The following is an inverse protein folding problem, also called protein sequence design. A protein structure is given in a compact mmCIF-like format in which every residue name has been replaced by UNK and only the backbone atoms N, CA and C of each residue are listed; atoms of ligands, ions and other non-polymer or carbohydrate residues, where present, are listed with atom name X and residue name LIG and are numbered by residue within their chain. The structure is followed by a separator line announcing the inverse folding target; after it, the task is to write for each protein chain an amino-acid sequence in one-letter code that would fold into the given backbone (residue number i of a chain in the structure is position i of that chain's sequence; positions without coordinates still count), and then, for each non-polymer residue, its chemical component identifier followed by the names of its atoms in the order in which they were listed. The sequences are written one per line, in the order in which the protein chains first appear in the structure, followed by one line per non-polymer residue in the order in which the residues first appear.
data_IF_929930330214
#
_entry.id   IF_929930330214
#
_cell.length_a   1.000
_cell.length_b   1.000
_cell.length_c   1.000
_cell.angle_alpha   90.00
_cell.angle_beta   90.00
_cell.angle_gamma   90.00
#
_symmetry.space_group_name_H-M   'P 1'
#
loop_
_entity.id
_entity.type
_entity.pdbx_description
1 polymer ?
#
# COMPACT_ATOMS: atom_id res chain seq x y z
N UNK A 1 -10.61 36.13 18.34
CA UNK A 1 -9.28 36.71 17.77
C UNK A 1 -8.57 35.14 18.63
N UNK A 2 -9.70 34.17 18.91
CA UNK A 2 -8.98 32.56 19.23
C UNK A 2 -8.93 31.75 17.75
N UNK A 3 -9.90 31.85 17.36
CA UNK A 3 -10.23 31.15 15.97
C UNK A 3 -9.11 30.90 15.11
N UNK A 4 -8.58 32.13 14.56
CA UNK A 4 -7.50 32.08 13.62
C UNK A 4 -6.26 31.56 14.18
N UNK A 5 -6.27 31.06 15.02
CA UNK A 5 -4.67 30.66 15.37
C UNK A 5 -4.94 28.83 15.11
N UNK A 6 -5.93 28.32 16.23
CA UNK A 6 -5.78 26.78 15.72
C UNK A 6 -6.22 26.39 14.25
N UNK A 7 -6.96 26.85 13.27
CA UNK A 7 -7.00 27.15 11.73
C UNK A 7 -5.63 27.01 11.03
N UNK A 8 -4.47 27.88 11.49
CA UNK A 8 -3.28 28.26 11.25
C UNK A 8 -2.55 26.94 11.49
N UNK A 9 -2.07 26.42 12.87
CA UNK A 9 -2.06 25.64 13.10
C UNK A 9 -2.81 23.83 12.47
N UNK A 10 -3.72 24.04 12.34
CA UNK A 10 -4.22 22.63 11.15
C UNK A 10 -3.67 23.05 9.96
N UNK A 11 -3.26 23.95 9.18
CA UNK A 11 -2.97 24.03 8.11
C UNK A 11 -1.17 24.01 8.19
N UNK A 12 -0.48 24.21 9.49
CA UNK A 12 0.92 23.73 8.88
C UNK A 12 0.80 22.50 9.34
N UNK A 13 -0.02 22.12 10.48
CA UNK A 13 0.55 20.40 10.58
C UNK A 13 0.12 19.25 9.45
N UNK A 14 -0.57 19.66 8.85
CA UNK A 14 -1.14 18.94 7.78
C UNK A 14 -0.08 18.83 6.70
N UNK A 15 0.59 19.32 6.39
CA UNK A 15 1.82 19.14 5.27
C UNK A 15 2.81 18.36 5.70
N UNK A 16 2.84 18.53 7.31
CA UNK A 16 4.40 18.19 7.81
C UNK A 16 4.02 16.32 8.60
N UNK A 17 2.75 15.99 8.35
CA UNK A 17 2.37 14.80 8.51
C UNK A 17 2.45 14.13 7.33
N UNK A 18 1.86 14.85 5.95
CA UNK A 18 1.62 13.91 4.93
C UNK A 18 3.18 13.88 4.04
N UNK A 19 4.48 14.40 4.58
CA UNK A 19 5.62 14.59 4.38
C UNK A 19 6.19 13.05 5.20
N UNK A 20 5.75 13.15 6.29
CA UNK A 20 6.04 12.13 7.46
C UNK A 20 5.87 10.81 6.67
N UNK A 21 4.38 10.66 6.50
CA UNK A 21 3.53 9.52 5.77
C UNK A 21 4.69 9.07 4.69
N UNK A 22 4.65 10.07 3.15
CA UNK A 22 5.20 9.69 2.31
C UNK A 22 6.44 9.51 2.54
N UNK A 23 7.83 9.83 3.29
CA UNK A 23 9.27 9.64 3.75
C UNK A 23 8.88 8.22 4.42
N UNK A 24 8.10 7.56 5.19
CA UNK A 24 8.17 6.59 5.95
C UNK A 24 7.04 5.09 5.35
N UNK A 25 6.58 5.44 4.51
CA UNK A 25 5.91 4.31 3.64
C UNK A 25 6.69 3.68 2.47
N UNK A 26 6.91 2.02 2.35
CA UNK A 26 7.40 1.41 1.26
C UNK A 26 6.59 1.35 0.28
N UNK A 27 5.42 1.78 0.69
CA UNK A 27 4.01 1.40 -0.75
C UNK A 27 4.26 2.82 -1.51
N UNK A 28 4.63 3.82 -0.96
CA UNK A 28 3.91 4.94 -1.53
C UNK A 28 4.41 5.15 -3.34
N UNK A 29 5.54 4.21 -3.37
CA UNK A 29 5.64 4.36 -4.73
C UNK A 29 4.70 4.08 -6.07
N UNK A 30 3.71 3.43 -5.37
CA UNK A 30 2.72 2.45 -5.71
C UNK A 30 1.33 3.43 -5.94
N UNK A 31 1.54 4.83 -5.24
CA UNK A 31 -0.05 5.62 -5.09
C UNK A 31 -0.37 5.92 -6.67
N UNK A 32 -1.42 5.83 -6.88
CA UNK A 32 -2.12 6.19 -7.66
C UNK A 32 -2.14 7.57 -8.04
N UNK A 33 -1.97 7.76 -9.54
CA UNK A 33 -2.26 9.54 -9.79
C UNK A 33 -3.74 10.03 -9.42
N UNK A 34 -4.17 11.13 -8.60
CA UNK A 34 -5.55 11.38 -8.72
C UNK A 34 -6.18 11.55 -9.55
N UNK A 35 -5.49 12.07 -10.79
CA UNK A 35 -5.89 12.67 -11.53
C UNK A 35 -7.09 11.09 -12.43
N UNK A 36 -6.49 9.96 -12.37
CA UNK A 36 -6.88 8.84 -13.11
C UNK A 36 -8.09 8.47 -12.40
N UNK A 37 -8.49 9.02 -10.97
CA UNK A 37 -9.54 8.83 -10.03
C UNK A 37 -10.90 9.12 -9.96
N UNK A 38 -11.36 8.85 -10.45
CA UNK A 38 -13.16 9.37 -10.54
C UNK A 38 -13.80 9.30 -9.63
N UNK A 39 -14.13 9.77 -8.38
CA UNK A 39 -14.62 9.69 -7.13
C UNK A 39 -16.38 10.01 -7.60
N UNK A 40 -17.18 9.09 -7.02
CA UNK A 40 -18.58 9.64 -7.26
C UNK A 40 -18.65 10.16 -6.24
N UNK A 41 -19.52 11.33 -6.39
CA UNK A 41 -19.92 12.19 -5.20
C UNK A 41 -20.72 11.21 -4.70
N UNK A 42 -20.05 12.15 -3.05
CA UNK A 42 -21.03 11.26 -1.58
C UNK A 42 -20.70 9.65 -1.66
N UNK A 43 -20.13 9.03 -2.61
CA UNK A 43 -20.13 7.28 -2.62
C UNK A 43 -18.62 6.84 -1.68
N UNK A 44 -19.04 5.88 -1.37
CA UNK A 44 -17.44 5.16 -0.78
C UNK A 44 -16.79 4.30 -1.92
N UNK A 45 -17.55 4.62 -3.85
CA UNK A 45 -17.06 3.99 -4.51
C UNK A 45 -15.79 4.60 -5.68
N UNK A 46 -15.18 4.31 -5.88
CA UNK A 46 -14.15 4.45 -7.38
C UNK A 46 -14.70 3.72 -8.30
N UNK A 47 -15.14 4.66 -9.48
CA UNK A 47 -15.51 4.37 -10.60
C UNK A 47 -14.36 3.98 -11.71
N UNK A 48 -13.79 2.89 -12.25
CA UNK A 48 -12.29 2.82 -13.27
C UNK A 48 -13.21 2.50 -14.63
N UNK A 49 -13.40 2.54 -15.51
CA UNK A 49 -13.77 2.21 -16.59
C UNK A 49 -12.74 1.32 -17.13
N UNK A 50 -13.35 -0.04 -17.55
CA UNK A 50 -12.60 -1.34 -18.31
C UNK A 50 -13.75 -1.32 -19.87
N UNK A 51 -12.22 -1.31 -20.55
CA UNK A 51 -12.08 -1.55 -22.40
C UNK A 51 -12.14 -3.35 -22.43
N UNK A 52 -12.76 -4.04 -23.16
CA UNK A 52 -12.63 -4.66 -23.72
C UNK A 52 -12.68 -4.97 -25.50
N UNK A 53 -11.90 -5.23 -25.96
CA UNK A 53 -11.73 -5.21 -27.66
C UNK A 53 -11.42 -6.94 -28.06
N UNK A 54 -12.05 -7.20 -29.10
CA UNK A 54 -11.73 -7.75 -29.80
C UNK A 54 -10.78 -8.23 -30.75
N UNK A 55 -9.66 -9.29 -30.47
CA UNK A 55 -8.62 -9.63 -31.55
C UNK A 55 -8.93 -8.99 -33.07
N UNK A 56 -8.14 -8.92 -33.77
CA UNK A 56 -7.88 -9.09 -35.11
C UNK A 56 -8.70 -10.66 -35.83
N UNK A 57 -9.63 -10.25 -37.18
CA UNK A 57 -9.97 -11.33 -37.67
C UNK A 57 -9.72 -11.49 -39.10
N UNK A 58 -9.77 -12.33 -39.83
CA UNK A 58 -9.17 -12.57 -41.43
C UNK A 58 -10.00 -11.35 -41.99
N UNK A 59 -9.13 -10.68 -42.81
CA UNK A 59 -10.01 -9.76 -43.78
C UNK A 59 -9.71 -10.09 -45.34
N UNK A 60 -11.21 -10.36 -45.65
CA UNK A 60 -11.45 -10.57 -47.37
C UNK A 60 -11.58 -9.51 -48.10
N UNK A 61 -11.11 -9.69 -49.09
CA UNK A 61 -11.15 -8.69 -50.52
C UNK A 61 -11.92 -8.79 -50.65
N UNK A 62 -13.33 -9.70 -51.04
CA UNK A 62 -14.58 -9.77 -51.43
C UNK A 62 -15.69 -8.77 -50.43
N UNK A 63 -15.55 -9.50 -49.10
CA UNK A 63 -16.74 -8.94 -48.26
C UNK A 63 -16.32 -8.21 -47.20
N UNK A 64 -14.69 -7.75 -47.31
CA UNK A 64 -13.82 -6.61 -46.11
C UNK A 64 -13.70 -7.04 -44.93
N UNK A 65 -14.13 -6.03 -43.94
CA UNK A 65 -13.78 -6.28 -42.65
C UNK A 65 -14.72 -6.86 -41.87
N UNK A 66 -14.63 -8.03 -41.11
CA UNK A 66 -15.35 -8.63 -39.95
C UNK A 66 -15.09 -7.46 -39.11
N UNK A 67 -16.50 -7.20 -38.39
CA UNK A 67 -17.36 -6.11 -37.51
C UNK A 67 -16.46 -6.81 -36.47
N UNK A 68 -15.80 -5.84 -35.55
CA UNK A 68 -15.62 -5.97 -34.17
C UNK A 68 -16.42 -5.48 -33.14
N UNK A 69 -16.62 -6.63 -31.91
CA UNK A 69 -17.69 -5.28 -30.44
C UNK A 69 -16.15 -5.25 -29.85
N UNK A 70 -16.25 -3.59 -29.62
CA UNK A 70 -15.82 -2.89 -28.25
C UNK A 70 -17.04 -2.87 -26.98
N UNK A 71 -16.51 -3.60 -26.12
CA UNK A 71 -17.62 -3.31 -24.57
C UNK A 71 -16.22 -2.30 -23.70
N UNK A 72 -17.14 -1.66 -23.12
CA UNK A 72 -16.93 -0.20 -22.15
C UNK A 72 -17.44 -0.74 -20.64
N UNK A 73 -17.11 -1.74 -19.89
CA UNK A 73 -18.05 -1.88 -18.55
C UNK A 73 -17.10 -1.03 -17.79
N UNK A 74 -18.00 -0.74 -16.61
CA UNK A 74 -17.62 0.37 -15.47
C UNK A 74 -16.96 -0.67 -14.02
N UNK A 75 -16.19 -0.68 -13.63
CA UNK A 75 -15.65 -1.91 -12.41
C UNK A 75 -15.73 -0.56 -11.40
N UNK A 76 -16.60 -1.16 -10.30
CA UNK A 76 -17.18 -0.25 -8.83
C UNK A 76 -15.55 -0.83 -7.94
N UNK A 77 -15.16 -0.05 -7.23
CA UNK A 77 -13.94 -0.56 -6.74
C UNK A 77 -14.58 0.20 -5.16
N UNK A 78 -14.80 -0.82 -3.78
CA UNK A 78 -15.27 0.05 -2.50
C UNK A 78 -14.18 0.40 -1.42
N UNK A 79 -14.36 1.23 -0.96
CA UNK A 79 -12.93 2.02 0.05
C UNK A 79 -12.79 0.62 1.22
N UNK A 80 -12.31 0.25 1.28
CA UNK A 80 -11.70 -1.22 1.84
C UNK A 80 -11.02 -1.05 3.25
N UNK A 81 -10.27 0.31 3.34
CA UNK A 81 -9.66 0.41 4.50
C UNK A 81 -10.12 1.88 5.13
N UNK A 82 -10.40 1.71 6.58
CA UNK A 82 -10.81 2.44 7.56
C UNK A 82 -10.65 2.54 8.99
N UNK A 83 -9.73 3.56 9.25
CA UNK A 83 -9.20 3.59 10.39
C UNK A 83 -9.05 4.79 11.07
N UNK A 84 -8.95 4.97 12.73
CA UNK A 84 -8.71 6.08 13.19
C UNK A 84 -8.36 6.00 14.89
N UNK A 85 -8.02 6.79 15.24
CA UNK A 85 -7.54 6.52 16.82
C UNK A 85 -7.89 8.35 17.05
N UNK A 86 -7.95 8.36 18.52
CA UNK A 86 -8.14 10.17 19.28
C UNK A 86 -7.16 9.58 20.41
N UNK A 87 -6.25 10.33 20.60
CA UNK A 87 -5.31 10.76 21.95
C UNK A 87 -5.76 12.07 22.54
N UNK A 88 -6.02 11.77 24.10
CA UNK A 88 -6.04 13.14 24.91
C UNK A 88 -4.70 13.48 25.83
N UNK A 89 -4.33 14.63 25.62
CA UNK A 89 -3.54 15.15 26.48
C UNK A 89 -3.96 15.66 27.80
N UNK A 90 -4.12 15.87 29.08
CA UNK A 90 -4.50 17.15 29.73
C UNK A 90 -3.60 18.42 30.00
N UNK A 91 -4.32 19.51 29.90
CA UNK A 91 -3.36 21.12 29.69
C UNK A 91 -2.45 21.08 30.77
N UNK A 92 -2.27 20.55 31.96
CA UNK A 92 -1.37 20.87 32.55
C UNK A 92 -0.20 19.98 32.32
N UNK A 93 0.02 18.47 31.88
CA UNK A 93 1.06 17.52 31.21
C UNK A 93 1.30 18.65 30.39
N UNK A 94 0.39 18.91 29.00
CA UNK A 94 1.18 19.59 28.29
C UNK A 94 2.14 20.78 28.31
N UNK A 95 1.61 21.77 29.58
CA UNK A 95 2.67 22.51 29.77
C UNK A 95 3.39 22.59 30.38
N UNK A 96 3.31 21.85 31.62
CA UNK A 96 4.59 21.04 32.52
C UNK A 96 5.85 20.91 31.20
N UNK A 97 5.22 20.08 30.37
CA UNK A 97 6.55 19.73 29.32
C UNK A 97 6.33 20.61 27.87
N UNK A 98 5.89 22.08 28.44
CA UNK A 98 6.46 22.84 27.37
C UNK A 98 5.87 22.29 25.93
N UNK A 99 5.18 21.90 25.98
CA UNK A 99 4.16 21.25 24.41
C UNK A 99 5.05 20.56 23.72
N UNK A 100 5.98 19.64 23.80
CA UNK A 100 6.53 19.08 23.58
C UNK A 100 6.07 17.65 23.53
N UNK A 101 4.97 17.40 24.15
CA UNK A 101 4.38 15.73 24.63
C UNK A 101 3.50 15.67 23.55
N UNK A 102 3.13 16.91 23.02
CA UNK A 102 2.06 17.09 21.75
C UNK A 102 2.71 17.39 20.56
N UNK A 103 3.53 17.78 20.37
CA UNK A 103 4.12 18.06 19.26
C UNK A 103 4.69 16.82 18.54
N UNK A 104 5.65 15.83 19.56
CA UNK A 104 5.72 14.47 19.21
C UNK A 104 4.73 13.46 18.90
N UNK A 105 3.62 13.18 19.85
CA UNK A 105 2.63 12.49 19.46
C UNK A 105 2.90 12.15 18.23
N UNK A 106 2.04 12.93 17.34
CA UNK A 106 1.52 13.27 16.31
C UNK A 106 2.26 12.38 15.34
N UNK A 107 3.81 12.62 15.15
CA UNK A 107 4.94 12.17 14.30
C UNK A 107 5.06 10.99 14.84
N UNK A 108 5.20 10.63 15.55
CA UNK A 108 6.11 9.30 16.37
C UNK A 108 4.37 8.40 16.19
N UNK A 109 3.21 8.77 16.21
CA UNK A 109 1.75 7.95 16.27
C UNK A 109 1.95 7.74 14.63
N UNK A 110 2.34 8.56 13.85
CA UNK A 110 1.84 8.05 12.09
C UNK A 110 3.38 7.33 11.72
N UNK A 111 4.50 7.95 12.35
CA UNK A 111 5.77 6.61 12.03
C UNK A 111 5.78 5.57 12.54
N UNK A 112 5.40 5.34 14.03
CA UNK A 112 5.32 3.83 14.67
C UNK A 112 4.13 3.08 14.41
N UNK A 113 3.02 3.68 13.95
CA UNK A 113 1.73 2.77 13.97
C UNK A 113 0.72 3.03 12.68
N UNK A 114 0.53 4.28 12.49
CA UNK A 114 0.19 4.38 10.75
C UNK A 114 0.05 3.62 9.93
N UNK A 115 1.72 4.08 9.35
CA UNK A 115 2.21 4.10 8.16
C UNK A 115 2.76 2.32 8.18
N UNK A 116 3.05 1.54 9.40
CA UNK A 116 3.22 0.22 9.24
C UNK A 116 2.11 -0.44 8.91
N UNK A 117 1.34 -0.23 9.89
CA UNK A 117 -0.10 -0.65 9.68
C UNK A 117 -0.70 -0.67 8.23
N UNK A 118 -0.90 0.61 7.42
CA UNK A 118 -1.37 0.86 6.21
C UNK A 118 -0.57 0.02 5.06
N UNK A 119 1.02 0.07 5.38
CA UNK A 119 2.03 -0.87 4.37
C UNK A 119 1.45 -2.20 4.63
N UNK A 120 1.10 -3.07 6.02
CA UNK A 120 1.14 -3.98 6.10
C UNK A 120 -0.25 -4.95 5.38
N UNK A 121 -1.61 -3.65 6.00
CA UNK A 121 -3.27 -4.19 4.54
C UNK A 121 -2.27 -4.03 3.66
N UNK A 122 -2.00 -3.16 3.12
CA UNK A 122 -1.35 -3.39 1.02
C UNK A 122 -0.70 -4.95 1.04
N UNK A 123 0.16 -4.90 1.74
CA UNK A 123 1.10 -5.91 1.04
C UNK A 123 0.10 -7.54 1.21
N UNK A 124 -1.18 -7.48 2.56
CA UNK A 124 -1.96 -8.39 2.67
C UNK A 124 -3.24 -8.33 1.40
N UNK A 125 -3.42 -7.10 0.92
CA UNK A 125 -4.59 -6.71 0.11
C UNK A 125 -4.23 -7.46 -1.76
N UNK A 126 -2.68 -6.83 -1.67
CA UNK A 126 -1.84 -7.49 -2.65
C UNK A 126 -1.58 -8.83 -3.08
N UNK A 127 -1.31 -9.60 -1.87
CA UNK A 127 -1.20 -10.92 -1.85
C UNK A 127 -2.53 -11.63 -2.06
N UNK A 128 -3.65 -10.92 -1.21
CA UNK A 128 -4.75 -11.98 -1.62
C UNK A 128 -4.69 -12.02 -3.41
N UNK A 129 -5.02 -11.14 -3.69
CA UNK A 129 -4.90 -10.80 -5.44
C UNK A 129 -4.03 -10.92 -5.81
N UNK A 130 -2.90 -11.30 -6.09
CA UNK A 130 -2.14 -12.09 -7.10
C UNK A 130 -2.35 -13.10 -8.17
N UNK A 131 -2.02 -12.50 -8.87
CA UNK A 131 -2.66 -14.04 -10.41
C UNK A 131 -1.62 -15.12 -10.44
N UNK A 132 -0.05 -14.92 -9.44
CA UNK A 132 0.28 -16.19 -9.40
C UNK A 132 0.96 -15.98 -8.11
N UNK A 133 1.09 -16.80 -7.07
CA UNK A 133 1.36 -16.90 -5.80
C UNK A 133 2.01 -18.29 -5.23
N UNK A 134 3.19 -18.83 -5.78
CA UNK A 134 4.06 -20.22 -5.47
C UNK A 134 4.24 -20.17 -3.87
N UNK A 135 4.09 -21.51 -3.32
CA UNK A 135 4.27 -21.27 -1.63
C UNK A 135 5.59 -22.44 -1.62
N UNK A 136 6.66 -22.34 -1.11
CA UNK A 136 7.51 -23.20 -0.53
C UNK A 136 7.47 -22.85 0.44
N UNK A 137 7.95 -24.64 0.75
CA UNK A 137 8.38 -25.09 1.92
C UNK A 137 9.76 -24.49 2.80
N UNK A 138 10.34 -24.15 2.19
CA UNK A 138 11.76 -23.92 2.17
C UNK A 138 12.21 -23.30 0.99
N UNK A 139 13.08 -21.86 1.45
CA UNK A 139 13.81 -21.18 0.15
C UNK A 139 14.83 -21.88 -0.10
N UNK A 140 15.64 -22.82 0.60
CA UNK A 140 17.19 -22.84 1.24
C UNK A 140 17.91 -23.47 -0.28
N UNK A 141 16.42 -24.53 -0.81
CA UNK A 141 17.40 -25.26 -1.77
C UNK A 141 18.08 -24.48 -3.05
N UNK A 142 16.84 -23.32 -3.82
CA UNK A 142 16.69 -22.95 -5.09
C UNK A 142 17.76 -21.40 -4.55
N UNK A 143 17.53 -20.86 -3.29
CA UNK A 143 18.42 -19.51 -3.82
C UNK A 143 17.08 -18.05 -4.13
N UNK A 144 17.57 -17.78 -3.26
CA UNK A 144 16.72 -16.04 -3.72
C UNK A 144 16.75 -15.69 -5.01
N UNK A 145 18.00 -15.86 -6.04
CA UNK A 145 18.14 -15.55 -7.15
C UNK A 145 17.44 -15.77 -8.23
N UNK A 146 17.35 -17.04 -8.05
CA UNK A 146 17.19 -18.14 -8.71
C UNK A 146 15.36 -18.21 -8.72
N UNK A 147 14.85 -17.74 -7.72
CA UNK A 147 13.25 -17.70 -7.47
C UNK A 147 12.86 -16.06 -7.81
N UNK A 148 13.68 -15.41 -7.49
CA UNK A 148 13.29 -14.41 -8.22
C UNK A 148 13.50 -13.68 -9.72
N UNK A 149 14.02 -14.38 -10.54
CA UNK A 149 14.80 -14.45 -11.80
C UNK A 149 13.58 -15.77 -13.04
N UNK A 150 12.84 -16.59 -11.76
CA UNK A 150 11.64 -17.15 -12.35
C UNK A 150 10.43 -16.20 -12.23
N UNK A 151 9.87 -15.57 -10.99
CA UNK A 151 9.21 -14.80 -11.11
C UNK A 151 9.45 -13.59 -12.67
N UNK A 152 10.32 -12.92 -12.78
CA UNK A 152 10.00 -12.33 -14.04
C UNK A 152 9.85 -12.98 -15.34
N UNK A 153 10.11 -14.37 -15.11
CA UNK A 153 10.11 -14.73 -16.68
C UNK A 153 8.79 -15.06 -17.08
N UNK A 154 8.41 -15.63 -15.73
CA UNK A 154 6.73 -15.94 -15.73
C UNK A 154 5.74 -14.59 -15.62
N UNK A 155 6.02 -13.44 -15.21
CA UNK A 155 5.57 -12.37 -15.94
C UNK A 155 5.82 -11.68 -17.13
N UNK A 156 6.81 -11.99 -17.65
CA UNK A 156 7.35 -11.46 -19.36
C UNK A 156 6.48 -12.44 -20.22
N UNK A 157 6.58 -14.08 -19.72
CA UNK A 157 5.53 -15.23 -20.45
C UNK A 157 4.04 -14.58 -20.12
N UNK A 158 3.33 -14.24 -19.10
CA UNK A 158 2.47 -13.72 -18.92
C UNK A 158 2.21 -11.79 -20.01
N UNK A 159 2.93 -11.66 -20.51
CA UNK A 159 2.75 -10.38 -20.75
C UNK A 159 2.52 -9.23 -20.31
N UNK A 160 2.68 -9.53 -19.13
CA UNK A 160 3.03 -8.21 -18.10
C UNK A 160 4.47 -7.42 -18.84
N UNK A 161 4.08 -6.37 -19.21
CA UNK A 161 5.44 -4.86 -19.29
C UNK A 161 6.48 -5.02 -18.29
N UNK A 162 7.90 -4.99 -18.48
CA UNK A 162 9.01 -4.91 -17.83
C UNK A 162 9.00 -3.44 -17.11
N UNK A 163 8.93 -2.80 -17.90
CA UNK A 163 8.58 -1.12 -17.22
C UNK A 163 7.81 -1.41 -15.62
N UNK A 164 7.97 -0.30 -15.28
CA UNK A 164 7.15 -0.24 -14.05
C UNK A 164 7.19 -1.31 -13.32
N UNK A 165 7.70 -2.46 -13.09
CA UNK A 165 7.95 -3.39 -12.12
C UNK A 165 8.78 -3.39 -11.02
N UNK A 166 7.83 -3.15 -9.47
CA UNK A 166 8.68 -2.92 -8.29
C UNK A 166 8.55 -3.98 -7.44
N UNK A 167 10.00 -4.42 -6.63
CA UNK A 167 10.15 -5.36 -5.99
C UNK A 167 10.33 -5.24 -4.93
N UNK A 168 9.67 -6.56 -4.00
CA UNK A 168 9.18 -5.52 -2.82
C UNK A 168 10.17 -7.28 -2.21
N UNK A 169 11.13 -7.29 -1.15
CA UNK A 169 11.72 -8.06 -1.18
C UNK A 169 11.73 -8.04 0.77
N UNK A 170 12.53 -9.46 1.42
CA UNK A 170 12.65 -9.29 2.79
C UNK A 170 14.35 -9.15 2.85
N UNK A 171 14.54 -8.65 3.80
CA UNK A 171 15.96 -7.84 4.51
C UNK A 171 17.32 -9.37 3.75
N UNK A 172 16.74 -10.86 4.12
CA UNK A 172 16.93 -11.84 4.26
C UNK A 172 17.78 -12.11 2.59
N UNK A 173 16.23 -11.74 1.34
CA UNK A 173 16.20 -12.20 0.80
C UNK A 173 17.72 -11.28 -0.24
N UNK A 174 17.21 -9.64 -0.58
CA UNK A 174 18.11 -8.71 -0.51
C UNK A 174 19.53 -9.21 -0.16
N UNK A 175 19.89 -9.58 1.10
CA UNK A 175 21.25 -10.07 1.37
C UNK A 175 21.69 -11.04 0.57
N UNK A 176 21.16 -12.09 0.26
CA UNK A 176 21.27 -13.66 -0.40
C UNK A 176 21.42 -12.90 -1.88
N UNK A 177 20.83 -11.90 -2.73
CA UNK A 177 20.93 -11.96 -4.03
C UNK A 177 22.24 -11.16 -4.11
N UNK A 178 22.87 -9.79 -3.04
CA UNK A 178 23.69 -9.12 -3.12
C UNK A 178 24.85 -9.77 -2.64
N UNK A 179 25.05 -11.25 -2.06
CA UNK A 179 26.67 -12.07 -1.45
C UNK A 179 26.84 -12.89 -3.25
N UNK A 180 26.01 -12.92 -4.03
CA UNK A 180 26.31 -13.75 -5.73
C UNK A 180 27.71 -12.23 -6.42
N UNK A 181 27.75 -11.10 -5.76
CA UNK A 181 28.76 -10.18 -6.04
C UNK A 181 27.92 -8.78 -6.67
N UNK A 182 28.73 -7.65 -6.71
CA UNK A 182 28.15 -6.40 -6.38
C UNK A 182 27.67 -6.20 -8.24
N UNK A 183 28.45 -6.93 -9.28
CA UNK A 183 28.20 -6.42 -10.34
C UNK A 183 26.90 -7.13 -10.89
N UNK A 184 26.56 -8.84 -9.89
CA UNK A 184 25.89 -9.43 -11.35
C UNK A 184 24.60 -8.93 -9.63
N UNK A 185 24.37 -8.56 -8.92
CA UNK A 185 23.37 -8.09 -8.03
C UNK A 185 23.08 -6.42 -8.81
N UNK A 186 24.46 -5.89 -8.97
CA UNK A 186 23.54 -4.30 -9.59
C UNK A 186 22.88 -4.49 -10.79
N UNK A 187 23.12 -5.56 -12.12
CA UNK A 187 22.48 -5.56 -13.61
C UNK A 187 21.45 -6.47 -13.08
N UNK A 188 21.31 -7.31 -11.96
CA UNK A 188 19.86 -7.88 -11.91
C UNK A 188 19.10 -6.62 -11.27
N UNK A 189 19.30 -6.39 -9.69
CA UNK A 189 18.10 -5.13 -9.73
C UNK A 189 17.86 -3.56 -10.29
N UNK A 190 18.71 -3.52 -11.05
CA UNK A 190 18.29 -2.58 -12.59
C UNK A 190 17.58 -2.73 -13.34
N UNK A 191 16.30 -4.10 -13.64
CA UNK A 191 15.52 -4.74 -14.21
C UNK A 191 14.35 -4.35 -13.39
N UNK A 192 14.39 -3.62 -12.36
CA UNK A 192 13.20 -3.54 -11.84
C UNK A 192 12.97 -1.88 -11.85
N UNK A 193 12.00 -1.10 -11.48
CA UNK A 193 11.83 0.03 -11.69
C UNK A 193 12.45 0.93 -9.97
N UNK A 194 11.98 -0.39 -8.79
CA UNK A 194 12.62 -0.26 -7.38
C UNK A 194 12.83 -1.20 -6.72
N UNK A 195 13.68 -1.13 -6.24
CA UNK A 195 13.52 -2.49 -5.53
C UNK A 195 13.67 -2.08 -4.13
N UNK A 196 12.72 -2.56 -3.17
CA UNK A 196 12.27 -2.01 -1.94
C UNK A 196 12.51 -3.17 -1.17
N UNK A 197 13.53 -3.14 0.33
CA UNK A 197 13.52 -3.81 1.37
C UNK A 197 12.56 -3.68 2.44
N UNK A 198 11.75 -4.45 2.64
CA UNK A 198 10.35 -4.31 3.96
C UNK A 198 10.73 -5.42 5.07
N UNK A 199 10.86 -4.66 6.20
CA UNK A 199 10.94 -5.81 7.26
C UNK A 199 9.56 -6.90 7.09
N UNK A 200 10.66 -8.18 7.43
CA UNK A 200 9.24 -9.11 7.79
C UNK A 200 7.86 -8.88 8.76
N UNK A 201 8.02 -8.27 9.79
CA UNK A 201 7.00 -7.50 10.45
C UNK A 201 5.80 -7.13 9.77
N UNK A 202 6.02 -7.01 8.75
CA UNK A 202 4.88 -5.69 7.97
C UNK A 202 4.51 -6.50 6.66
N UNK A 203 5.08 -7.63 6.38
CA UNK A 203 5.27 -8.56 5.23
C UNK A 203 4.72 -9.98 5.45
N UNK A 204 3.38 -9.88 5.25
CA UNK A 204 2.49 -11.33 5.35
C UNK A 204 1.61 -11.20 4.88
N UNK A 205 0.78 -12.98 4.38
CA UNK A 205 -0.34 -12.87 2.84
C UNK A 205 -1.27 -12.91 3.73
N UNK A 206 -1.79 -12.30 4.85
CA UNK A 206 -2.85 -11.87 5.76
C UNK A 206 -2.36 -10.83 6.91
N UNK A 207 -3.64 -10.43 7.17
CA UNK A 207 -3.38 -9.50 8.91
C UNK A 207 -4.82 -9.51 9.64
N UNK A 208 -4.66 -9.54 10.56
CA UNK A 208 -5.96 -9.38 11.45
C UNK A 208 -5.75 -7.92 11.83
N UNK A 209 -6.97 -6.59 11.85
CA UNK A 209 -6.82 -5.40 12.59
C UNK A 209 -7.18 -6.07 14.11
N UNK A 210 -7.00 -5.31 14.90
CA UNK A 210 -7.55 -5.05 16.27
C UNK A 210 -8.52 -3.84 15.65
N UNK A 211 -9.69 -4.45 16.50
CA UNK A 211 -10.59 -3.54 16.39
C UNK A 211 -10.82 -2.26 17.43
N UNK A 212 -10.00 -2.75 18.68
CA UNK A 212 -10.20 -2.23 19.88
C UNK A 212 -8.80 -2.05 20.79
N UNK A 213 -8.87 -1.85 22.01
CA UNK A 213 -7.72 -1.98 22.57
C UNK A 213 -6.30 -1.27 22.67
N UNK A 214 -5.79 -2.10 22.54
CA UNK A 214 -3.98 -1.28 21.44
C UNK A 214 -4.08 -0.67 20.30
N UNK A 215 -4.77 -1.53 19.53
CA UNK A 215 -5.06 -1.07 18.00
C UNK A 215 -3.69 -1.73 17.59
N UNK A 216 -3.72 -1.46 16.26
CA UNK A 216 -2.68 -2.03 15.50
C UNK A 216 -2.89 -3.13 14.58
N UNK A 217 -2.18 -4.20 14.38
CA UNK A 217 -2.26 -5.29 13.49
C UNK A 217 -1.57 -6.19 13.94
N UNK A 218 -2.07 -7.94 13.84
CA UNK A 218 -1.11 -8.69 13.69
C UNK A 218 -0.80 -9.27 12.45
N UNK A 219 -0.37 -11.13 12.27
CA UNK A 219 -0.40 -11.87 11.53
C UNK A 219 -1.40 -12.45 11.84
N UNK A 220 -2.23 -13.19 10.66
CA UNK A 220 -3.54 -13.55 11.01
C UNK A 220 -2.66 -15.36 10.87
N UNK A 221 -3.52 -15.62 12.12
CA UNK A 221 -3.12 -16.70 11.99
C UNK A 221 -3.42 -18.39 11.11
N UNK A 222 -2.28 -18.51 10.68
CA UNK A 222 -1.87 -19.75 9.77
C UNK A 222 -1.83 -19.09 8.16
N UNK A 223 -1.58 -17.71 8.48
CA UNK A 223 -0.79 -17.05 6.78
C UNK A 223 0.65 -16.89 7.10
N UNK A 224 1.00 -16.94 5.78
CA UNK A 224 2.62 -17.26 5.24
C UNK A 224 3.50 -15.91 5.21
N UNK A 225 4.11 -15.86 5.40
CA UNK A 225 5.08 -14.91 5.36
C UNK A 225 5.55 -15.03 3.61
N UNK A 226 5.18 -13.42 3.32
CA UNK A 226 5.93 -13.44 2.13
C UNK A 226 7.19 -12.89 2.45
N UNK A 227 7.59 -13.91 1.19
CA UNK A 227 9.32 -13.69 1.08
C UNK A 227 9.81 -12.28 0.24
N UNK A 228 9.00 -12.04 -1.09
CA UNK A 228 9.00 -11.25 -2.25
C UNK A 228 7.65 -11.05 -2.65
N UNK A 229 7.65 -9.93 -3.01
CA UNK A 229 6.56 -9.37 -3.81
C UNK A 229 6.91 -8.66 -5.31
N UNK A 230 6.50 -8.91 -6.24
CA UNK A 230 6.86 -8.40 -7.67
C UNK A 230 5.34 -7.37 -8.01
N UNK A 231 5.04 -6.33 -8.37
CA UNK A 231 3.91 -5.44 -8.43
C UNK A 231 4.71 -4.91 -10.07
N UNK A 232 3.66 -4.68 -10.59
CA UNK A 232 3.32 -3.76 -11.99
C UNK A 232 2.63 -2.68 -11.05
N UNK A 233 2.98 -1.46 -11.77
CA UNK A 233 2.55 -0.30 -11.12
C UNK A 233 1.07 0.04 -11.59
N UNK A 234 0.59 -0.40 -12.86
CA UNK A 234 -0.29 0.18 -13.39
C UNK A 234 -1.21 -1.10 -13.16
N UNK A 235 -0.62 -2.30 -12.43
CA UNK A 235 -1.92 -3.32 -12.21
C UNK A 235 -2.82 -2.84 -10.54
N UNK A 236 -2.22 -1.90 -10.05
CA UNK A 236 -2.55 -1.52 -9.01
C UNK A 236 -3.33 -0.37 -8.51
N UNK A 237 -4.06 -0.12 -8.15
CA UNK A 237 -4.76 0.91 -7.07
C UNK A 237 -4.54 0.98 -6.11
N UNK A 238 -3.87 2.49 -5.29
CA UNK A 238 -3.85 2.90 -4.38
C UNK A 238 -4.30 3.71 -3.99
N UNK A 239 -5.11 4.34 -3.11
CA UNK A 239 -5.36 5.33 -2.97
C UNK A 239 -5.99 5.82 -1.14
N UNK A 240 -5.71 7.05 -0.99
CA UNK A 240 -5.91 7.89 0.47
C UNK A 240 -6.68 8.72 0.33
N UNK A 241 -8.02 8.56 0.25
CA UNK A 241 -9.32 9.51 -0.02
C UNK A 241 -9.09 10.76 1.30
N UNK A 242 -8.81 10.18 2.37
CA UNK A 242 -9.09 10.76 3.87
C UNK A 242 -8.08 10.73 4.59
N UNK A 243 -7.14 11.46 4.48
CA UNK A 243 -5.91 11.51 6.14
C UNK A 243 -5.86 12.69 6.75
N UNK A 244 -6.56 12.83 7.64
CA UNK A 244 -7.10 14.36 8.40
C UNK A 244 -6.97 13.82 9.88
N UNK A 245 -5.80 14.38 10.01
CA UNK A 245 -5.27 15.08 11.96
C UNK A 245 -6.86 16.16 12.21
N UNK A 246 -7.33 15.73 13.40
CA UNK A 246 -8.38 16.64 14.01
C UNK A 246 -7.57 16.97 15.31
N UNK A 247 -7.58 18.31 15.71
CA UNK A 247 -6.91 19.13 16.35
C UNK A 247 -8.08 19.72 17.54
N UNK A 248 -8.02 19.23 18.58
CA UNK A 248 -9.45 20.17 19.30
C UNK A 248 -8.35 20.82 20.56
N UNK A 249 -8.39 21.92 21.31
CA UNK A 249 -8.30 22.62 22.14
C UNK A 249 -8.89 22.19 23.35
N UNK A 250 -8.45 22.66 24.52
CA UNK A 250 -8.96 22.65 25.71
C UNK A 250 -10.29 23.54 25.43
N UNK A 251 -10.22 24.70 25.36
CA UNK A 251 -11.36 25.87 25.32
C UNK A 251 -12.74 24.90 24.44
N UNK A 252 -12.14 24.35 23.59
CA UNK A 252 -13.77 23.45 22.68
C UNK A 252 -13.77 21.88 23.14
N UNK A 253 -13.08 21.42 24.10
CA UNK A 253 -13.24 19.88 24.39
C UNK A 253 -14.12 20.41 25.60
N UNK A 254 -15.14 19.69 25.49
CA UNK A 254 -15.96 19.86 26.26
C UNK A 254 -16.43 18.61 27.46
N UNK A 255 -15.39 17.33 27.47
CA UNK A 255 -14.96 16.64 27.90
C UNK A 255 -14.34 16.55 29.54
N UNK A 256 -13.08 17.40 28.98
CA UNK A 256 -11.95 17.48 30.21
C UNK A 256 -11.23 18.87 29.36
N UNK A 257 -10.44 19.49 30.33
CA UNK A 257 -9.17 20.27 30.65
C UNK A 257 -8.14 19.98 29.27
N UNK A 258 -8.17 19.44 28.06
CA UNK A 258 -7.06 18.62 27.73
C UNK A 258 -7.11 18.64 26.27
N UNK A 259 -6.15 19.05 25.64
CA UNK A 259 -5.69 18.85 24.09
C UNK A 259 -6.21 17.40 23.67
N UNK A 260 -6.91 17.53 22.50
CA UNK A 260 -7.10 16.26 21.55
C UNK A 260 -6.48 15.79 20.47
N UNK A 261 -6.11 14.86 20.05
CA UNK A 261 -5.03 14.70 19.04
C UNK A 261 -5.99 13.80 18.16
N UNK A 262 -6.71 13.63 17.38
CA UNK A 262 -7.41 12.33 16.01
C UNK A 262 -6.57 12.52 15.60
N UNK A 263 -6.53 11.35 14.31
CA UNK A 263 -6.17 10.96 13.15
C UNK A 263 -6.99 10.18 12.55
N UNK A 264 -7.70 10.16 11.49
CA UNK A 264 -8.36 9.42 10.61
C UNK A 264 -7.80 9.30 9.29
N UNK A 265 -7.63 8.09 8.90
CA UNK A 265 -7.32 7.07 7.38
C UNK A 265 -8.80 6.67 7.03
N UNK A 266 -8.49 7.15 5.44
CA UNK A 266 -9.53 6.00 4.92
C UNK A 266 -9.18 6.17 3.46
N UNK A 267 -9.23 5.11 2.85
CA UNK A 267 -8.79 4.53 1.44
C UNK A 267 -9.09 3.14 0.86
N UNK A 268 -8.52 3.06 0.03
CA UNK A 268 -8.97 1.78 -1.12
C UNK A 268 -7.21 1.25 -1.17
N UNK A 269 -7.05 -0.07 -1.31
CA UNK A 269 -5.99 -0.24 -1.87
C UNK A 269 -6.61 -2.06 -2.51
N UNK A 270 -6.41 -1.88 -3.97
CA UNK A 270 -6.96 -3.21 -4.88
C UNK A 270 -6.13 -3.38 -5.95
N UNK A 271 -6.38 -4.92 -6.57
CA UNK A 271 -5.63 -4.78 -7.92
C UNK A 271 -6.82 -4.92 -9.06
N UNK A 272 -6.87 -4.47 -10.04
CA UNK A 272 -7.30 -4.67 -11.01
C UNK A 272 -7.95 -5.88 -11.34
N UNK A 273 -9.28 -6.16 -11.78
CA UNK A 273 -9.46 -7.69 -12.07
C UNK A 273 -9.02 -8.06 -13.79
N UNK A 274 -8.54 -7.39 -14.76
CA UNK A 274 -8.32 -7.72 -15.43
C UNK A 274 -6.55 -7.72 -15.91
N UNK A 275 -6.06 -7.47 -14.44
CA UNK A 275 -4.43 -7.44 -14.51
C UNK A 275 -3.71 -7.98 -13.03
N UNK A 276 -4.59 -9.06 -12.82
CA UNK A 276 -3.94 -9.74 -11.46
C UNK A 276 -2.24 -10.18 -11.64
N UNK A 277 -2.53 -10.61 -12.69
CA UNK A 277 -0.90 -11.31 -13.31
C UNK A 277 0.31 -10.12 -13.28
N UNK A 278 -0.35 -8.68 -13.14
CA UNK A 278 0.95 -7.82 -13.01
C UNK A 278 1.09 -7.99 -11.45
N UNK A 279 0.70 -8.80 -10.45
CA UNK A 279 1.28 -9.01 -8.77
C UNK A 279 1.64 -10.67 -8.97
N UNK A 280 2.91 -10.78 -8.76
CA UNK A 280 3.53 -11.91 -8.19
C UNK A 280 4.11 -11.69 -6.82
N UNK A 281 3.34 -13.07 -6.30
CA UNK A 281 3.58 -13.07 -5.22
C UNK A 281 4.64 -14.75 -4.91
N UNK A 282 5.81 -14.57 -3.74
CA UNK A 282 5.82 -15.67 -3.42
C UNK A 282 6.30 -15.62 -1.81
N UNK A 283 5.44 -17.20 -1.33
CA UNK A 283 5.61 -17.07 0.47
C UNK A 283 6.36 -17.99 0.84
N UNK A 284 6.36 -18.35 1.90
CA UNK A 284 6.86 -19.66 2.53
C UNK A 284 6.15 -19.85 3.33
N UNK A 285 5.58 -21.07 4.00
CA UNK A 285 4.73 -22.20 5.03
C UNK A 285 5.12 -21.65 6.45
N UNK A 286 4.84 -20.69 7.42
CA UNK A 286 5.07 -20.72 8.77
C UNK A 286 4.67 -22.19 9.54
N UNK A 287 6.09 -22.97 9.68
CA UNK A 287 5.80 -24.09 10.61
C UNK A 287 5.36 -23.53 11.67
N UNK A 288 4.43 -24.03 12.58
CA UNK A 288 3.47 -23.87 13.47
C UNK A 288 4.40 -24.05 14.97
#
# INVERSE_FOLDING_TARGET
MSQDLSAALFKAYTPLLDEAYKLASLTSKLDTASELIRYTQGSREVVVPKMTLQGLANYDRASGYVGGEASLTLETLTMNYERGRMFSIDSMDNEETAGVAYGRLAGEFLRSYVVPEIDAVRFATYAALAGTHPTDATINATGWYALVSAAQVAMTEAEVPESDRHLFITATGHADILNKGLTESKVFFDNFASVTVVPQARFYEAVTLAASGAGGYSRTTGANNINFLIVHKPAVIQVLKHQDAKIINPQQNQDADAWKFGYRVYGLNDVYDNKTKGVYLHTSQVTS
#
